data_IF_061349827160
#
_entry.id   IF_061349827160
#
_cell.length_a   1.000
_cell.length_b   1.000
_cell.length_c   1.000
_cell.angle_alpha   90.00
_cell.angle_beta   90.00
_cell.angle_gamma   90.00
#
_symmetry.space_group_name_H-M   'P 1'
#
loop_
_entity.id
_entity.type
_entity.pdbx_description
1 polymer ?
#
# COMPACT_ATOMS: atom_id res chain seq x y z
N UNK A 1 1.79 5.20 -8.43
CA UNK A 1 2.87 6.37 -8.60
C UNK A 1 1.69 7.33 -9.08
N UNK A 2 1.75 8.65 -8.01
CA UNK A 2 1.47 9.72 -8.93
C UNK A 2 2.54 10.32 -9.12
N UNK A 3 3.04 10.24 -10.44
CA UNK A 3 4.89 10.58 -11.12
C UNK A 3 4.30 12.71 -11.09
N UNK A 4 4.49 12.52 -9.34
CA UNK A 4 5.19 14.19 -9.52
C UNK A 4 6.84 14.33 -10.67
N UNK A 5 6.87 14.93 -11.20
CA UNK A 5 8.37 15.08 -11.67
C UNK A 5 9.04 16.00 -10.71
N UNK A 6 9.74 15.39 -10.34
CA UNK A 6 10.34 16.57 -9.03
C UNK A 6 11.76 17.18 -9.95
N UNK A 7 11.55 18.47 -10.33
CA UNK A 7 12.49 19.18 -10.91
C UNK A 7 13.43 20.31 -9.44
N UNK A 8 14.44 20.38 -10.26
CA UNK A 8 15.46 21.13 -9.44
C UNK A 8 15.14 22.75 -9.87
N UNK A 9 14.82 23.30 -9.00
CA UNK A 9 14.88 25.05 -9.13
C UNK A 9 16.05 25.90 -8.21
N UNK A 10 16.51 27.17 -8.74
CA UNK A 10 17.22 27.82 -7.55
C UNK A 10 16.70 29.14 -7.75
N UNK A 11 16.17 29.77 -6.56
CA UNK A 11 15.47 30.88 -5.94
C UNK A 11 16.77 32.14 -6.79
N UNK A 12 15.69 33.36 -7.12
CA UNK A 12 16.94 34.37 -6.90
C UNK A 12 17.78 34.50 -5.79
N UNK A 13 18.05 34.34 -4.63
CA UNK A 13 18.31 34.73 -3.64
C UNK A 13 19.64 33.68 -3.59
N UNK A 14 19.24 32.37 -4.44
CA UNK A 14 20.47 31.12 -4.28
C UNK A 14 20.05 30.09 -4.25
N UNK A 15 18.96 30.02 -3.20
CA UNK A 15 18.39 28.70 -2.83
C UNK A 15 18.28 27.44 -3.73
N UNK A 16 18.93 26.49 -3.24
CA UNK A 16 18.53 25.25 -4.28
C UNK A 16 16.76 25.16 -3.62
N UNK A 17 15.69 24.47 -4.59
CA UNK A 17 14.77 23.89 -4.09
C UNK A 17 14.37 22.71 -4.76
N UNK A 18 13.66 21.82 -4.53
CA UNK A 18 12.78 20.61 -4.72
C UNK A 18 11.71 20.70 -5.15
N UNK A 19 10.90 21.17 -6.69
CA UNK A 19 9.99 21.33 -7.30
C UNK A 19 8.88 20.07 -7.83
N UNK A 20 7.93 20.24 -6.89
CA UNK A 20 6.82 18.56 -7.30
C UNK A 20 5.93 19.54 -8.45
N UNK A 21 5.70 19.32 -9.34
CA UNK A 21 4.37 19.61 -9.63
C UNK A 21 3.49 18.92 -10.24
N UNK A 22 2.40 18.67 -10.15
CA UNK A 22 0.85 18.56 -9.97
C UNK A 22 0.20 18.54 -10.89
N UNK A 23 -0.29 17.93 -12.39
CA UNK A 23 -0.90 18.22 -13.42
C UNK A 23 -2.29 17.48 -13.23
N UNK A 24 -3.67 17.85 -13.64
CA UNK A 24 -4.50 17.27 -13.38
C UNK A 24 -4.28 15.83 -14.38
N UNK A 25 -4.01 16.23 -15.99
CA UNK A 25 -4.19 15.57 -17.03
C UNK A 25 -2.88 13.93 -16.56
N UNK A 26 -2.33 14.14 -15.81
CA UNK A 26 -1.54 13.37 -15.88
C UNK A 26 -1.52 12.32 -14.80
N UNK A 27 -2.95 12.48 -14.20
CA UNK A 27 -3.63 11.60 -13.37
C UNK A 27 -4.60 10.38 -13.52
N UNK A 28 -4.90 10.92 -14.75
CA UNK A 28 -6.20 9.61 -15.22
C UNK A 28 -5.65 8.25 -15.25
N UNK A 29 -4.20 8.42 -16.19
CA UNK A 29 -3.59 7.19 -16.50
C UNK A 29 -3.29 6.23 -15.44
N UNK A 30 -3.02 6.11 -14.14
CA UNK A 30 -3.27 5.50 -13.16
C UNK A 30 -4.30 5.06 -12.51
N UNK A 31 -5.16 5.64 -12.64
CA UNK A 31 -6.48 5.43 -12.10
C UNK A 31 -7.75 4.29 -11.95
N UNK A 32 -7.75 3.55 -12.98
CA UNK A 32 -8.01 2.11 -13.46
C UNK A 32 -6.78 1.17 -12.13
N UNK A 33 -5.73 0.93 -12.39
CA UNK A 33 -4.58 0.12 -11.62
C UNK A 33 -5.12 0.72 -10.02
N UNK A 34 -5.51 1.63 -9.51
CA UNK A 34 -5.82 1.90 -8.07
C UNK A 34 -7.14 1.84 -7.88
N UNK A 35 -8.18 1.74 -8.57
CA UNK A 35 -9.35 1.09 -8.55
C UNK A 35 -9.67 -0.40 -8.61
N UNK A 36 -9.08 -1.14 -9.64
CA UNK A 36 -8.41 -2.51 -9.60
C UNK A 36 -7.83 -3.27 -8.24
N UNK A 37 -7.14 -2.06 -7.43
CA UNK A 37 -6.16 -2.29 -6.39
C UNK A 37 -6.90 -2.43 -4.77
N UNK A 38 -8.19 -1.33 -4.92
CA UNK A 38 -8.95 -1.17 -3.97
C UNK A 38 -9.65 -2.09 -3.86
N UNK A 39 -10.19 -2.55 -4.55
CA UNK A 39 -11.67 -3.69 -5.03
C UNK A 39 -10.61 -5.10 -4.45
N UNK A 40 -9.56 -5.47 -5.17
CA UNK A 40 -8.79 -6.47 -4.53
C UNK A 40 -8.30 -6.40 -2.97
N UNK A 41 -8.23 -5.67 -2.18
CA UNK A 41 -7.49 -5.41 -1.20
C UNK A 41 -8.48 -4.63 -0.11
N UNK A 42 -8.62 -5.28 1.07
CA UNK A 42 -9.04 -4.59 2.56
C UNK A 42 -8.65 -3.10 2.09
N UNK A 43 -9.61 -2.14 2.58
CA UNK A 43 -9.80 -0.81 2.65
C UNK A 43 -8.38 0.04 2.91
N UNK A 44 -7.60 -0.80 4.14
CA UNK A 44 -6.99 -0.28 4.95
C UNK A 44 -5.56 -0.63 4.72
N UNK A 45 -5.43 -1.73 3.25
CA UNK A 45 -4.12 -1.97 3.06
C UNK A 45 -4.23 -1.46 1.58
N UNK A 46 -5.30 -0.79 1.36
CA UNK A 46 -5.32 -0.05 -0.39
C UNK A 46 -4.68 0.84 -0.55
N UNK A 47 -3.57 1.94 -0.47
CA UNK A 47 -3.22 2.99 -0.55
C UNK A 47 -4.00 4.28 -1.79
N UNK A 48 -4.92 4.83 -0.97
CA UNK A 48 -5.92 5.54 -1.42
C UNK A 48 -6.44 5.89 -2.82
N UNK A 49 -7.69 6.33 -2.38
CA UNK A 49 -8.83 6.22 -3.56
C UNK A 49 -8.29 7.03 -4.48
N UNK A 50 -8.87 6.87 -6.28
CA UNK A 50 -8.40 8.16 -6.66
C UNK A 50 -8.77 9.65 -6.47
N UNK A 51 -7.86 10.06 -6.18
CA UNK A 51 -7.87 11.50 -5.82
C UNK A 51 -7.91 12.57 -7.21
N UNK A 52 -8.39 14.01 -6.76
CA UNK A 52 -8.24 14.97 -7.48
C UNK A 52 -6.83 15.32 -7.27
N UNK A 53 -6.27 16.25 -8.21
CA UNK A 53 -4.59 16.50 -8.55
C UNK A 53 -4.61 17.82 -7.11
N UNK A 54 -5.57 18.75 -6.53
CA UNK A 54 -5.82 19.49 -6.05
C UNK A 54 -5.84 18.54 -4.41
N UNK A 55 -6.87 17.81 -4.11
CA UNK A 55 -6.78 16.61 -3.45
C UNK A 55 -5.33 15.91 -2.75
N UNK A 56 -4.71 15.62 -3.90
CA UNK A 56 -2.93 15.36 -3.97
C UNK A 56 -2.18 15.68 -3.19
N UNK A 57 -2.42 17.51 -3.68
CA UNK A 57 -1.45 18.48 -3.12
C UNK A 57 -1.94 18.74 -1.47
N UNK A 58 -3.14 19.08 -0.94
CA UNK A 58 -3.31 19.63 -0.12
C UNK A 58 -3.16 17.88 0.84
N UNK A 59 -3.48 17.25 0.57
CA UNK A 59 -2.88 16.17 1.58
C UNK A 59 -1.26 16.21 1.82
N UNK A 60 -0.82 15.58 0.91
CA UNK A 60 0.78 16.10 0.71
C UNK A 60 1.44 17.39 1.23
N UNK A 61 0.65 17.85 1.43
CA UNK A 61 1.27 19.73 2.29
C UNK A 61 0.69 19.36 4.01
N UNK A 62 -0.61 18.49 3.82
CA UNK A 62 -0.92 18.29 5.09
C UNK A 62 -0.04 16.91 5.91
N UNK A 63 0.50 16.13 5.67
CA UNK A 63 1.51 14.99 5.80
C UNK A 63 2.76 15.80 5.81
N UNK A 64 3.39 16.67 5.27
CA UNK A 64 4.50 17.32 5.50
C UNK A 64 4.50 18.16 6.54
N UNK A 65 3.63 19.11 6.78
CA UNK A 65 2.95 19.78 7.58
C UNK A 65 3.03 19.24 9.22
N UNK A 66 2.54 17.57 9.48
CA UNK A 66 1.92 16.53 10.72
C UNK A 66 3.54 15.90 10.60
N UNK A 67 4.23 15.86 9.48
CA UNK A 67 5.74 15.09 9.80
C UNK A 67 6.61 16.26 10.61
N UNK A 68 6.69 17.37 10.02
CA UNK A 68 7.32 18.74 10.68
C UNK A 68 6.82 18.76 12.17
N UNK A 69 6.15 18.53 12.54
CA UNK A 69 5.43 18.75 14.05
C UNK A 69 5.72 17.75 14.80
N UNK A 70 5.65 16.45 14.03
CA UNK A 70 6.82 15.04 14.94
C UNK A 70 7.75 15.16 15.13
N UNK A 71 8.42 15.92 14.79
CA UNK A 71 9.57 15.95 14.60
C UNK A 71 10.75 15.08 13.75
N UNK A 72 9.49 14.63 13.11
CA UNK A 72 10.25 13.66 11.82
C UNK A 72 11.08 14.61 10.93
N UNK A 73 11.80 13.71 10.51
CA UNK A 73 13.05 14.75 9.70
C UNK A 73 12.60 14.28 7.83
N UNK A 74 12.31 16.03 7.24
CA UNK A 74 11.59 15.46 6.41
C UNK A 74 11.90 16.55 5.64
N UNK A 75 11.94 17.32 4.24
CA UNK A 75 12.20 18.05 3.59
C UNK A 75 11.16 19.53 3.80
N UNK A 76 11.57 20.35 4.25
CA UNK A 76 10.19 21.53 4.18
C UNK A 76 9.93 21.98 3.47
N UNK A 77 8.29 22.43 3.68
CA UNK A 77 7.43 22.63 2.38
C UNK A 77 7.37 24.53 2.63
N UNK A 78 8.50 24.60 1.41
CA UNK A 78 8.95 26.38 1.37
C UNK A 78 7.01 26.98 0.92
N UNK A 79 6.41 26.80 0.12
CA UNK A 79 6.03 27.15 -0.84
C UNK A 79 4.86 26.30 -1.93
N UNK A 80 2.94 26.51 -1.52
CA UNK A 80 2.18 25.88 -2.13
C UNK A 80 1.87 26.93 -3.93
N UNK A 81 1.86 26.67 -4.76
CA UNK A 81 1.37 27.99 -5.97
C UNK A 81 0.58 27.05 -6.70
N UNK A 82 -0.30 27.82 -6.67
CA UNK A 82 -1.67 27.44 -8.19
C UNK A 82 -0.68 27.97 -9.57
N UNK A 83 -0.24 26.96 -10.86
CA UNK A 83 -0.02 27.49 -11.67
C UNK A 83 -1.09 27.53 -12.80
N UNK A 84 -1.66 28.58 -12.90
CA UNK A 84 -2.57 28.38 -14.01
C UNK A 84 -4.04 27.82 -13.57
N UNK A 85 -5.06 27.71 -14.34
CA UNK A 85 -5.85 26.70 -13.73
C UNK A 85 -5.61 25.55 -13.56
N UNK A 86 -5.09 24.57 -14.16
CA UNK A 86 -4.57 23.25 -14.45
C UNK A 86 -3.37 22.33 -13.89
N UNK A 87 -2.41 23.28 -12.99
CA UNK A 87 -1.19 22.45 -12.37
C UNK A 87 -1.08 23.36 -10.61
N UNK A 88 -0.75 22.70 -9.91
CA UNK A 88 -0.66 23.20 -8.44
C UNK A 88 1.34 22.51 -8.69
N UNK A 89 2.00 23.72 -7.74
CA UNK A 89 3.54 23.32 -7.43
C UNK A 89 3.90 23.51 -6.46
N UNK A 90 4.12 22.51 -5.28
CA UNK A 90 5.12 22.13 -3.71
C UNK A 90 6.26 23.13 -4.38
N UNK A 91 6.95 23.34 -3.54
CA UNK A 91 8.53 23.69 -3.45
C UNK A 91 9.01 23.39 -1.86
N UNK A 92 9.86 22.38 -1.70
CA UNK A 92 10.69 21.76 -1.08
C UNK A 92 11.82 22.62 -0.42
N UNK A 93 12.64 22.67 0.39
CA UNK A 93 14.28 22.92 0.66
C UNK A 93 14.71 21.37 0.12
N UNK A 94 16.03 21.77 -0.68
CA UNK A 94 16.54 20.42 -1.46
C UNK A 94 17.91 20.31 -0.59
N UNK A 95 17.80 18.99 0.35
CA UNK A 95 18.58 19.12 0.84
C UNK A 95 19.28 17.52 0.18
N UNK A 96 20.97 17.76 0.65
CA UNK A 96 21.79 17.14 -0.23
C UNK A 96 22.12 16.23 0.83
N UNK A 97 22.28 14.92 -0.70
CA UNK A 97 22.55 13.34 0.37
C UNK A 97 22.22 12.67 -0.72
N UNK A 98 22.40 10.98 -0.19
CA UNK A 98 22.44 10.17 -1.25
C UNK A 98 21.03 9.39 -0.76
N UNK A 99 20.14 8.75 -1.91
CA UNK A 99 18.78 7.79 -1.36
C UNK A 99 19.75 6.48 -0.89
N UNK A 100 18.94 5.99 -0.01
CA UNK A 100 19.41 4.32 0.40
C UNK A 100 19.43 3.55 -0.76
N UNK A 101 18.57 3.51 -1.94
CA UNK A 101 19.25 2.64 -3.08
C UNK A 101 20.52 3.19 -3.75
N UNK A 102 21.10 4.46 -3.98
CA UNK A 102 22.23 4.37 -4.34
C UNK A 102 23.10 3.92 -3.39
N UNK A 103 22.91 4.31 -2.17
CA UNK A 103 23.98 3.82 -1.09
C UNK A 103 24.26 2.31 -1.10
N UNK A 104 25.48 2.17 -2.00
CA UNK A 104 26.21 0.73 -2.23
C UNK A 104 27.43 1.11 -2.10
N UNK A 105 27.69 0.08 -1.05
CA UNK A 105 27.65 -0.95 -0.06
C UNK A 105 27.79 -0.33 0.87
N UNK A 106 27.74 -0.18 2.37
CA UNK A 106 27.71 0.18 3.54
C UNK A 106 26.74 1.20 4.46
N UNK A 107 25.83 0.83 4.37
CA UNK A 107 24.61 1.20 5.43
C UNK A 107 25.11 1.07 6.77
N UNK A 108 25.68 2.08 7.68
CA UNK A 108 26.05 1.80 9.15
C UNK A 108 25.09 1.60 10.27
N UNK A 109 25.12 0.81 11.23
CA UNK A 109 24.13 0.92 12.06
C UNK A 109 23.93 2.03 12.83
N UNK A 110 24.55 3.49 12.71
CA UNK A 110 23.99 4.59 13.36
C UNK A 110 23.18 4.79 12.06
N UNK A 111 23.17 5.14 10.99
CA UNK A 111 22.43 5.51 9.71
C UNK A 111 20.98 4.49 10.07
N UNK A 112 21.07 3.43 10.18
CA UNK A 112 19.58 2.25 10.36
C UNK A 112 19.03 2.59 11.63
N UNK A 113 19.46 3.05 12.76
CA UNK A 113 18.74 3.36 13.67
C UNK A 113 18.42 4.75 13.86
N UNK A 114 19.04 5.49 12.88
CA UNK A 114 18.69 7.14 12.85
C UNK A 114 17.35 7.00 11.67
N UNK A 115 17.59 5.87 10.53
CA UNK A 115 16.03 5.58 9.57
C UNK A 115 14.80 5.31 10.52
N UNK A 116 14.99 4.41 11.49
CA UNK A 116 14.09 3.90 12.32
C UNK A 116 13.53 4.55 13.21
N UNK A 117 14.27 5.80 13.75
CA UNK A 117 13.77 6.69 14.68
C UNK A 117 13.18 7.89 13.82
N UNK A 118 13.38 7.89 12.65
CA UNK A 118 12.79 9.49 12.26
C UNK A 118 11.34 8.09 11.95
N UNK A 119 11.16 7.30 11.52
CA UNK A 119 9.52 6.58 10.88
C UNK A 119 9.27 6.26 12.44
N UNK A 120 9.88 6.04 13.97
CA UNK A 120 8.99 6.10 14.58
C UNK A 120 8.32 7.15 15.02
N UNK A 121 9.51 8.62 15.19
CA UNK A 121 8.82 10.19 16.01
C UNK A 121 7.32 10.26 14.49
N UNK A 122 7.21 9.82 13.18
CA UNK A 122 5.84 9.51 12.37
C UNK A 122 4.82 9.01 13.11
N UNK A 123 5.14 7.71 14.09
CA UNK A 123 3.99 6.85 14.12
C UNK A 123 4.03 7.24 15.82
N UNK A 124 4.58 7.94 16.46
CA UNK A 124 4.12 8.37 17.49
C UNK A 124 3.03 9.48 17.76
N UNK A 125 3.41 10.25 16.61
CA UNK A 125 1.86 11.31 16.64
C UNK A 125 0.76 10.79 15.10
N UNK A 126 0.81 9.36 15.07
CA UNK A 126 -0.08 9.01 14.15
C UNK A 126 0.03 9.30 13.04
N UNK A 127 0.89 9.37 12.24
CA UNK A 127 1.79 9.92 11.05
C UNK A 127 2.17 8.51 10.15
N UNK A 128 1.61 8.49 9.08
CA UNK A 128 2.32 6.65 8.26
C UNK A 128 2.71 7.57 6.96
N UNK A 129 4.18 7.02 6.75
CA UNK A 129 4.74 7.15 5.31
C UNK A 129 3.51 6.30 4.08
N UNK A 130 3.71 5.15 4.80
CA UNK A 130 2.80 3.87 3.62
C UNK A 130 3.99 3.75 2.59
N UNK A 131 5.08 4.47 2.25
CA UNK A 131 5.65 4.14 0.46
C UNK A 131 6.88 4.18 1.26
N UNK A 132 7.63 3.67 2.20
CA UNK A 132 8.62 3.59 3.01
C UNK A 132 10.17 2.72 1.68
N UNK A 133 10.58 3.20 0.81
CA UNK A 133 10.83 2.60 -0.02
C UNK A 133 12.60 3.29 -0.05
N UNK A 134 13.73 2.62 -0.27
CA UNK A 134 15.17 3.14 -0.28
C UNK A 134 15.21 4.53 -1.49
N UNK A 135 14.32 4.56 -2.11
CA UNK A 135 14.57 5.69 -2.96
C UNK A 135 13.79 7.10 -2.32
N UNK A 136 13.21 6.85 -1.21
CA UNK A 136 12.77 7.68 0.08
C UNK A 136 13.10 7.98 1.07
N UNK A 137 14.12 7.26 1.30
CA UNK A 137 14.93 7.75 2.47
C UNK A 137 16.23 8.16 2.26
N UNK A 138 16.75 9.23 2.68
CA UNK A 138 17.99 9.95 1.84
C UNK A 138 18.91 10.41 3.10
N UNK A 139 20.17 10.23 2.79
CA UNK A 139 21.38 9.98 3.92
C UNK A 139 22.35 10.85 3.81
N UNK A 140 22.11 11.96 4.30
CA UNK A 140 22.99 13.22 4.29
C UNK A 140 24.27 13.31 5.09
N UNK A 141 25.55 13.69 4.46
CA UNK A 141 27.00 13.88 4.70
C UNK A 141 27.08 13.48 6.19
N UNK A 142 26.13 14.08 6.99
CA UNK A 142 26.35 14.17 8.34
C UNK A 142 25.73 13.10 9.16
N UNK A 143 26.00 12.19 8.50
CA UNK A 143 24.71 10.97 9.44
C UNK A 143 23.10 11.24 9.15
N UNK A 144 22.59 12.29 9.06
CA UNK A 144 21.39 12.88 9.28
C UNK A 144 20.27 12.28 8.08
N UNK A 145 19.24 11.34 8.44
CA UNK A 145 18.08 10.75 7.74
C UNK A 145 16.84 11.96 7.46
N UNK A 146 16.72 11.56 5.96
CA UNK A 146 15.42 12.83 5.67
C UNK A 146 14.59 11.80 4.88
N UNK A 147 13.26 11.55 5.19
CA UNK A 147 12.24 10.74 4.48
C UNK A 147 11.15 11.67 3.53
N UNK A 148 11.10 11.62 2.50
CA UNK A 148 11.21 11.89 1.37
C UNK A 148 9.96 11.45 0.64
N UNK A 149 8.92 12.49 0.08
CA UNK A 149 7.69 11.98 -0.58
C UNK A 149 6.31 11.39 0.47
N UNK A 150 5.94 11.90 1.39
CA UNK A 150 5.23 11.30 2.71
C UNK A 150 3.96 11.42 1.77
N UNK A 151 3.54 11.70 0.42
CA UNK A 151 2.17 11.86 -0.35
C UNK A 151 1.17 10.83 -0.39
N UNK A 152 1.85 9.82 -0.42
CA UNK A 152 1.03 8.57 0.03
C UNK A 152 0.40 7.73 1.48
N UNK A 153 1.35 8.80 2.40
CA UNK A 153 0.97 8.58 3.95
C UNK A 153 0.06 8.79 4.47
N UNK A 154 -0.28 9.01 5.72
CA UNK A 154 -1.65 8.69 6.21
C UNK A 154 -1.91 9.36 7.96
N UNK A 155 -2.79 10.48 8.08
CA UNK A 155 -2.61 11.35 9.35
C UNK A 155 -3.81 10.65 10.15
N UNK A 156 -3.59 10.89 11.80
CA UNK A 156 -4.36 9.62 12.29
C UNK A 156 -4.78 8.07 11.83
N UNK A 157 -3.24 7.76 12.00
CA UNK A 157 -3.39 6.14 11.34
C UNK A 157 -3.84 5.34 12.32
N UNK A 158 -4.40 4.42 12.05
CA UNK A 158 -4.57 3.08 13.01
C UNK A 158 -3.15 1.84 13.16
N UNK A 159 -3.57 1.73 14.02
CA UNK A 159 -2.44 0.72 14.20
C UNK A 159 -1.90 -0.21 13.45
N UNK A 160 -3.09 -0.88 12.52
CA UNK A 160 -2.60 -1.70 11.43
C UNK A 160 -1.99 -0.76 10.40
N UNK A 161 -2.09 0.58 9.97
CA UNK A 161 -1.77 1.38 9.23
C UNK A 161 -0.25 1.74 9.74
N UNK A 162 0.57 1.51 10.98
CA UNK A 162 1.45 1.99 11.61
C UNK A 162 2.43 0.65 11.14
N UNK A 163 1.52 -0.92 11.63
CA UNK A 163 2.20 -1.99 11.66
C UNK A 163 2.60 -2.26 10.28
N UNK A 164 1.70 -1.59 9.05
CA UNK A 164 2.06 -1.82 7.61
C UNK A 164 3.46 -1.18 7.37
N UNK A 165 3.36 0.04 7.85
CA UNK A 165 4.14 0.80 7.94
C UNK A 165 5.64 0.12 8.09
N UNK A 166 5.75 0.07 9.03
CA UNK A 166 7.00 -0.84 9.92
C UNK A 166 7.49 -2.50 9.23
N UNK A 167 6.66 -2.83 8.95
CA UNK A 167 6.26 -3.99 7.78
C UNK A 167 7.18 -3.67 6.52
N UNK A 168 6.61 -2.58 5.71
CA UNK A 168 7.39 -2.04 4.66
C UNK A 168 8.94 -1.66 4.79
N UNK A 169 9.19 -0.91 6.15
CA UNK A 169 10.48 -0.69 6.47
C UNK A 169 11.55 -1.92 6.97
N UNK A 170 10.96 -2.08 7.42
CA UNK A 170 11.75 -3.71 7.45
C UNK A 170 11.81 -5.08 6.11
N UNK A 171 10.80 -4.60 5.47
CA UNK A 171 10.98 -5.69 4.21
C UNK A 171 12.03 -4.70 3.60
N UNK A 172 12.26 -3.62 3.28
CA UNK A 172 13.02 -2.47 2.53
C UNK A 172 14.55 -3.01 3.40
N UNK A 173 14.77 -2.39 4.38
CA UNK A 173 15.85 -2.38 5.19
C UNK A 173 16.57 -3.87 4.91
N UNK A 174 15.66 -5.20 5.06
CA UNK A 174 16.10 -6.19 4.59
C UNK A 174 17.07 -6.85 3.20
N UNK A 175 16.17 -5.86 2.16
CA UNK A 175 16.66 -5.75 0.62
C UNK A 175 18.44 -5.17 0.53
N UNK A 176 18.63 -4.22 2.01
CA UNK A 176 19.81 -3.82 1.03
C UNK A 176 20.86 -4.28 2.39
N UNK A 177 20.44 -4.60 3.97
CA UNK A 177 21.41 -4.69 4.73
C UNK A 177 21.35 -5.88 5.20
N UNK A 178 20.69 -7.51 4.72
CA UNK A 178 20.38 -8.42 5.28
C UNK A 178 19.18 -8.84 6.19
N UNK A 179 18.58 -9.87 5.88
CA UNK A 179 17.08 -9.94 6.78
C UNK A 179 17.21 -10.11 8.38
N UNK A 180 18.89 -10.36 8.59
CA UNK A 180 19.55 -10.83 10.45
C UNK A 180 19.54 -9.02 10.66
N UNK A 181 20.60 -8.43 10.11
CA UNK A 181 20.89 -7.19 10.43
C UNK A 181 19.42 -6.73 10.69
N UNK A 182 18.16 -6.40 9.51
CA UNK A 182 17.19 -5.30 9.81
C UNK A 182 16.73 -5.99 11.11
N UNK A 183 16.29 -7.05 11.17
CA UNK A 183 15.72 -8.05 12.32
C UNK A 183 15.91 -7.43 13.64
N UNK A 184 17.43 -7.76 13.90
CA UNK A 184 18.58 -7.89 15.10
C UNK A 184 18.27 -5.63 15.05
N UNK A 185 18.39 -4.81 14.26
CA UNK A 185 17.95 -3.24 14.40
C UNK A 185 16.49 -3.62 15.26
N UNK A 186 15.47 -4.08 14.68
CA UNK A 186 14.13 -4.20 15.07
C UNK A 186 14.18 -4.42 16.32
N UNK A 187 14.59 -5.83 16.71
CA UNK A 187 14.60 -6.42 18.06
C UNK A 187 15.10 -5.20 19.25
N UNK A 188 15.91 -4.60 19.07
CA UNK A 188 16.54 -3.96 19.57
C UNK A 188 16.12 -2.33 19.82
N UNK A 189 15.23 -1.84 18.85
CA UNK A 189 14.06 -0.83 19.09
C UNK A 189 13.05 -0.78 19.61
N UNK A 190 12.48 -1.82 19.00
CA UNK A 190 10.79 -2.17 19.53
C UNK A 190 10.60 -3.35 20.55
N UNK A 191 9.92 -3.09 20.67
CA UNK A 191 9.31 -4.18 21.83
C UNK A 191 8.77 -5.50 20.84
N UNK A 192 9.24 -6.84 21.61
CA UNK A 192 9.23 -8.35 21.21
C UNK A 192 7.11 -8.22 20.22
N UNK A 193 6.45 -8.18 21.33
CA UNK A 193 5.14 -7.70 21.33
C UNK A 193 4.27 -7.10 19.94
N UNK A 194 4.95 -6.19 19.81
CA UNK A 194 4.58 -5.05 18.51
C UNK A 194 5.43 -5.62 17.61
N UNK A 195 6.48 -6.65 17.18
CA UNK A 195 6.74 -7.18 16.53
C UNK A 195 6.31 -8.32 15.70
N UNK A 196 6.07 -9.21 17.01
CA UNK A 196 4.97 -10.54 16.65
C UNK A 196 3.62 -10.06 15.68
N UNK A 197 3.23 -8.70 16.24
CA UNK A 197 1.76 -8.53 15.69
C UNK A 197 2.26 -7.91 14.15
N UNK A 198 3.70 -7.36 13.53
CA UNK A 198 4.50 -7.30 12.29
C UNK A 198 4.51 -8.21 11.33
N UNK A 199 5.05 -9.45 11.83
CA UNK A 199 5.10 -10.96 11.67
C UNK A 199 4.34 -10.93 10.31
N UNK A 200 3.10 -10.91 10.35
CA UNK A 200 2.17 -11.81 9.50
C UNK A 200 1.73 -10.79 8.51
N UNK A 201 1.79 -9.44 8.36
CA UNK A 201 2.00 -8.69 7.64
C UNK A 201 3.10 -8.11 6.78
N UNK A 202 4.33 -9.00 6.86
CA UNK A 202 5.45 -9.48 6.24
C UNK A 202 4.64 -9.86 4.89
N UNK A 203 4.26 -9.54 4.20
CA UNK A 203 3.46 -10.33 3.27
C UNK A 203 3.48 -9.40 1.66
N UNK A 204 3.56 -10.35 0.50
CA UNK A 204 4.16 -9.24 -0.66
C UNK A 204 3.08 -8.57 -1.21
N UNK A 205 1.89 -9.32 -0.62
CA UNK A 205 0.46 -7.89 -1.16
C UNK A 205 0.82 -6.49 0.01
N UNK A 206 0.93 -6.47 1.10
CA UNK A 206 0.91 -5.19 2.01
C UNK A 206 2.17 -4.63 1.48
N UNK A 207 3.14 -5.22 0.85
CA UNK A 207 4.87 -3.98 0.53
C UNK A 207 4.35 -3.23 -1.19
N UNK A 208 5.11 -2.34 -1.37
CA UNK A 208 5.33 -1.33 -2.03
C UNK A 208 5.47 -1.68 -3.48
N UNK A 209 5.42 -1.65 -4.38
CA UNK A 209 5.42 -1.85 -6.07
C UNK A 209 7.02 -2.58 -6.15
N UNK A 210 7.82 -1.62 -5.71
CA UNK A 210 9.13 -1.49 -5.93
C UNK A 210 9.81 -2.74 -4.97
N UNK A 211 9.21 -2.67 -3.62
CA UNK A 211 10.12 -3.55 -2.97
C UNK A 211 9.13 -4.96 -2.94
N UNK A 212 8.34 -5.52 -3.86
CA UNK A 212 7.58 -6.46 -4.10
C UNK A 212 8.40 -7.16 -5.47
N UNK A 213 9.10 -5.89 -6.50
CA UNK A 213 9.29 -6.21 -7.61
C UNK A 213 10.76 -6.87 -7.10
N UNK A 214 12.01 -6.29 -6.22
CA UNK A 214 12.96 -6.79 -6.00
C UNK A 214 12.35 -8.09 -5.34
N UNK A 215 12.07 -8.19 -4.15
CA UNK A 215 11.71 -9.75 -3.33
C UNK A 215 11.26 -10.64 -4.21
N UNK A 216 10.56 -10.50 -5.62
CA UNK A 216 10.55 -11.31 -6.66
C UNK A 216 12.29 -12.21 -7.10
N UNK A 217 13.11 -11.04 -6.92
CA UNK A 217 14.52 -11.64 -7.09
C UNK A 217 14.99 -12.56 -5.96
N UNK A 218 14.44 -12.12 -4.91
CA UNK A 218 15.22 -12.54 -3.64
C UNK A 218 14.18 -13.19 -2.52
N UNK A 219 13.62 -14.32 -3.18
CA UNK A 219 12.99 -15.08 -2.41
C UNK A 219 13.00 -15.21 -1.20
N UNK A 220 14.26 -15.46 -0.60
CA UNK A 220 14.61 -15.81 0.43
C UNK A 220 14.62 -15.16 1.43
N UNK A 221 14.55 -13.72 1.53
CA UNK A 221 14.44 -12.65 2.30
C UNK A 221 13.52 -12.21 3.18
N UNK A 222 12.33 -12.24 3.06
CA UNK A 222 10.73 -12.67 3.56
C UNK A 222 10.80 -13.87 4.96
N UNK A 223 11.21 -14.97 4.21
CA UNK A 223 11.10 -15.99 5.08
C UNK A 223 12.00 -15.96 6.01
N UNK A 224 13.55 -15.42 5.68
CA UNK A 224 14.71 -15.08 6.67
C UNK A 224 13.76 -13.86 7.88
N UNK A 225 13.57 -13.44 7.55
CA UNK A 225 13.50 -12.08 8.26
C UNK A 225 12.11 -12.45 9.13
N UNK A 226 10.88 -13.23 8.88
CA UNK A 226 10.38 -13.54 9.73
C UNK A 226 10.61 -14.59 10.34
N UNK A 227 11.66 -15.47 10.19
CA UNK A 227 12.22 -16.49 11.23
C UNK A 227 13.01 -15.66 12.16
N UNK A 228 13.55 -14.92 11.75
CA UNK A 228 14.71 -14.20 12.85
C UNK A 228 13.63 -13.52 13.87
N UNK A 229 12.64 -12.91 13.45
CA UNK A 229 11.90 -11.79 14.32
C UNK A 229 10.73 -13.69 15.04
N UNK A 230 10.41 -14.05 14.67
CA UNK A 230 9.67 -15.55 15.32
C UNK A 230 10.70 -16.15 16.34
N UNK A 231 11.86 -16.07 16.07
CA UNK A 231 12.91 -17.00 16.84
C UNK A 231 12.98 -16.15 18.54
N UNK A 232 12.97 -14.46 18.24
CA UNK A 232 13.15 -13.92 19.89
C UNK A 232 12.04 -13.74 20.49
N UNK A 233 10.80 -14.23 19.93
CA UNK A 233 9.98 -14.38 21.00
C UNK A 233 9.30 -15.79 20.87
N UNK A 234 9.97 -16.21 22.68
CA UNK A 234 9.23 -17.56 23.04
C UNK A 234 7.31 -17.41 23.24
N UNK A 235 7.21 -18.62 22.46
CA UNK A 235 5.90 -18.98 21.76
C UNK A 235 5.19 -18.35 21.15
N UNK A 236 5.09 -17.63 20.35
CA UNK A 236 4.57 -16.84 18.98
C UNK A 236 4.31 -17.87 18.20
N UNK A 237 2.76 -18.41 18.31
CA UNK A 237 2.07 -18.65 17.65
C UNK A 237 1.49 -17.40 16.54
N UNK A 238 1.82 -17.28 15.58
CA UNK A 238 1.26 -16.27 14.62
C UNK A 238 0.20 -16.69 13.38
N UNK A 239 -1.00 -16.50 13.48
CA UNK A 239 -2.30 -16.68 12.48
C UNK A 239 -1.61 -16.06 11.25
N UNK A 240 -1.80 -16.24 10.06
CA UNK A 240 -1.44 -15.91 9.20
C UNK A 240 -2.71 -14.87 8.99
N UNK A 241 -2.59 -13.57 8.67
CA UNK A 241 -3.59 -12.47 8.68
C UNK A 241 -3.88 -12.51 6.91
N UNK A 242 -5.02 -12.63 6.85
CA UNK A 242 -5.43 -12.86 5.32
C UNK A 242 -5.90 -10.85 4.68
N UNK A 243 -4.85 -10.26 3.95
CA UNK A 243 -5.12 -8.88 3.75
C UNK A 243 -6.05 -9.25 2.29
N UNK A 244 -6.19 -10.46 1.60
CA UNK A 244 -7.18 -10.29 0.29
C UNK A 244 -8.25 -10.48 0.41
N UNK A 245 -8.74 -9.66 0.28
CA UNK A 245 -10.60 -9.42 0.32
C UNK A 245 -11.15 -10.32 -0.56
N UNK A 246 -11.05 -10.52 -1.72
CA UNK A 246 -11.13 -11.47 -2.99
C UNK A 246 -9.81 -12.79 -3.19
N UNK A 247 -10.41 -13.70 -3.65
CA UNK A 247 -9.91 -14.78 -4.51
C UNK A 247 -9.38 -13.67 -5.96
N UNK A 248 -8.48 -14.15 -6.39
CA UNK A 248 -8.71 -13.76 -8.08
C UNK A 248 -9.35 -15.36 -8.70
N UNK A 249 -9.46 -15.90 -8.07
CA UNK A 249 -10.45 -17.01 -8.74
C UNK A 249 -11.95 -16.97 -8.03
N UNK A 250 -12.14 -16.01 -7.18
CA UNK A 250 -13.89 -15.69 -7.25
C UNK A 250 -14.44 -14.53 -7.88
N UNK A 251 -13.51 -13.14 -8.72
CA UNK A 251 -13.26 -12.64 -9.43
C UNK A 251 -13.84 -13.38 -11.07
N UNK A 252 -12.89 -13.73 -11.56
CA UNK A 252 -13.02 -14.45 -12.65
C UNK A 252 -14.11 -15.85 -12.68
N UNK A 253 -14.57 -16.38 -11.50
CA UNK A 253 -16.08 -16.94 -11.55
C UNK A 253 -17.01 -15.86 -11.04
N UNK A 254 -17.07 -14.77 -11.41
CA UNK A 254 -18.26 -13.65 -11.11
C UNK A 254 -18.67 -13.05 -12.37
N UNK A 255 -16.75 -12.82 -13.02
CA UNK A 255 -17.16 -12.21 -14.27
C UNK A 255 -17.66 -13.26 -15.63
N UNK A 256 -17.16 -14.56 -15.32
CA UNK A 256 -18.00 -15.54 -16.08
C UNK A 256 -19.26 -16.10 -16.33
N UNK A 257 -19.64 -15.87 -14.61
CA UNK A 257 -21.76 -16.25 -14.44
C UNK A 257 -21.84 -14.65 -14.77
N UNK A 258 -21.54 -13.32 -14.61
CA UNK A 258 -22.18 -12.60 -15.35
C UNK A 258 -22.01 -12.50 -16.63
N UNK A 259 -21.14 -12.92 -17.42
CA UNK A 259 -21.32 -13.36 -19.20
C UNK A 259 -21.85 -14.58 -19.20
N UNK A 260 -22.09 -15.20 -18.58
CA UNK A 260 -23.01 -16.75 -18.91
C UNK A 260 -24.16 -16.48 -18.65
N UNK A 261 -24.92 -15.25 -17.58
CA UNK A 261 -26.06 -14.86 -17.78
C UNK A 261 -26.53 -13.81 -18.63
N UNK A 262 -25.58 -12.78 -19.14
CA UNK A 262 -25.63 -11.78 -20.21
C UNK A 262 -26.04 -12.51 -21.69
N UNK A 263 -25.21 -13.60 -21.97
CA UNK A 263 -25.35 -14.74 -23.25
C UNK A 263 -26.92 -15.33 -23.03
N UNK A 264 -27.18 -16.24 -21.79
CA UNK A 264 -28.21 -16.64 -21.79
C UNK A 264 -29.47 -15.22 -21.53
N UNK A 265 -29.62 -14.36 -20.97
CA UNK A 265 -30.74 -13.56 -21.25
C UNK A 265 -30.58 -12.88 -22.75
N UNK A 266 -29.17 -12.98 -23.55
CA UNK A 266 -29.69 -12.63 -25.02
C UNK A 266 -30.25 -13.70 -26.08
N UNK A 267 -29.89 -14.78 -25.49
CA UNK A 267 -30.49 -16.21 -26.23
C UNK A 267 -32.02 -15.96 -25.74
N UNK A 268 -32.34 -15.99 -24.81
CA UNK A 268 -34.02 -16.20 -24.09
C UNK A 268 -34.48 -14.44 -24.63
N UNK A 269 -33.77 -13.41 -24.81
CA UNK A 269 -34.80 -12.21 -25.62
C UNK A 269 -34.90 -12.53 -27.06
N UNK A 270 -34.25 -13.57 -27.74
CA UNK A 270 -34.49 -13.51 -28.94
C UNK A 270 -35.05 -15.04 -29.29
N UNK A 271 -35.60 -15.73 -27.76
CA UNK A 271 -36.39 -16.72 -28.23
C UNK A 271 -37.93 -16.55 -27.76
N UNK A 272 -38.79 -16.32 -28.73
CA UNK A 272 -40.13 -15.87 -28.45
C UNK A 272 -40.96 -16.57 -27.52
N UNK A 273 -41.07 -16.10 -26.06
CA UNK A 273 -41.03 -16.69 -25.40
C UNK A 273 -42.81 -17.26 -25.35
N UNK A 274 -43.46 -16.46 -25.74
CA UNK A 274 -44.79 -17.09 -26.12
C UNK A 274 -45.08 -18.56 -26.41
N UNK A 275 -43.95 -18.93 -27.62
CA UNK A 275 -44.09 -20.64 -27.93
C UNK A 275 -43.46 -21.12 -26.53
N UNK A 276 -42.44 -20.91 -25.78
CA UNK A 276 -41.81 -21.55 -25.14
C UNK A 276 -42.80 -22.05 -23.56
N UNK A 277 -43.55 -20.89 -23.03
CA UNK A 277 -44.96 -20.92 -22.07
C UNK A 277 -45.78 -21.75 -22.58
N UNK A 278 -46.56 -21.95 -23.80
CA UNK A 278 -47.34 -22.76 -23.87
C UNK A 278 -46.89 -24.35 -24.07
N UNK A 279 -45.66 -24.52 -24.40
CA UNK A 279 -45.52 -25.83 -24.40
C UNK A 279 -44.54 -26.67 -23.53
N UNK A 280 -44.13 -25.50 -22.73
CA UNK A 280 -43.79 -26.23 -21.51
C UNK A 280 -44.20 -26.78 -20.15
N UNK A 281 -43.75 -28.40 -19.81
CA UNK A 281 -44.83 -28.82 -19.21
C UNK A 281 -43.63 -28.59 -17.52
N UNK A 282 -44.85 -27.61 -16.74
CA UNK A 282 -44.66 -26.61 -15.62
C UNK A 282 -44.28 -27.61 -14.84
N UNK A 283 -44.90 -28.90 -14.48
CA UNK A 283 -44.46 -29.75 -13.61
C UNK A 283 -42.78 -30.14 -13.13
N UNK A 284 -41.84 -29.70 -14.39
CA UNK A 284 -40.69 -30.09 -14.43
C UNK A 284 -40.09 -28.81 -14.34
N UNK A 285 -40.99 -27.46 -13.65
CA UNK A 285 -40.08 -25.96 -13.66
C UNK A 285 -40.44 -26.30 -11.68
N UNK A 286 -41.31 -27.07 -11.42
CA UNK A 286 -41.66 -26.92 -9.95
C UNK A 286 -40.77 -28.12 -9.05
N UNK A 287 -40.47 -29.11 -10.50
CA UNK A 287 -39.54 -30.38 -9.48
C UNK A 287 -38.11 -28.85 -9.57
N UNK A 288 -37.55 -28.62 -10.04
CA UNK A 288 -36.59 -27.80 -10.26
C UNK A 288 -36.00 -26.70 -9.50
N UNK A 289 -36.96 -25.97 -8.92
CA UNK A 289 -37.43 -25.07 -8.06
C UNK A 289 -37.43 -26.03 -6.30
N UNK A 290 -38.18 -26.99 -6.56
CA UNK A 290 -37.86 -27.61 -4.60
C UNK A 290 -36.81 -28.67 -4.79
N UNK A 291 -35.75 -28.99 -6.01
CA UNK A 291 -34.56 -29.43 -6.01
C UNK A 291 -33.29 -28.29 -5.46
N UNK A 292 -33.89 -26.62 -6.18
CA UNK A 292 -33.30 -25.77 -5.80
C UNK A 292 -32.84 -25.30 -4.28
N UNK A 293 -34.42 -25.42 -3.78
CA UNK A 293 -34.45 -25.43 -2.30
C UNK A 293 -33.82 -25.84 -1.27
N UNK A 294 -33.86 -26.92 -1.52
CA UNK A 294 -33.66 -28.40 -0.97
C UNK A 294 -31.59 -27.88 -1.11
N UNK A 295 -31.08 -27.49 -1.94
CA UNK A 295 -29.82 -27.43 -1.99
C UNK A 295 -29.36 -26.25 -1.22
N UNK A 296 -30.55 -24.93 -1.59
CA UNK A 296 -30.40 -24.11 -0.85
C UNK A 296 -30.37 -24.06 1.13
N UNK A 297 -31.45 -25.07 1.59
CA UNK A 297 -31.56 -25.28 3.22
C UNK A 297 -30.70 -26.17 3.06
N UNK A 298 -29.28 -26.90 2.36
CA UNK A 298 -28.21 -28.03 2.63
C UNK A 298 -27.33 -26.92 2.82
N UNK A 299 -27.18 -25.98 2.15
CA UNK A 299 -25.75 -24.75 1.91
C UNK A 299 -26.05 -24.11 3.28
N UNK A 300 -27.73 -23.94 3.63
CA UNK A 300 -27.55 -22.99 4.91
C UNK A 300 -27.53 -23.65 6.50
N UNK A 301 -27.42 -25.29 6.58
CA UNK A 301 -27.34 -26.03 7.69
C UNK A 301 -25.90 -26.33 7.68
N UNK A 302 -24.94 -26.20 6.67
CA UNK A 302 -23.67 -26.52 6.87
C UNK A 302 -22.83 -24.89 7.52
N UNK A 303 -23.51 -24.21 6.97
CA UNK A 303 -23.41 -22.43 7.74
C UNK A 303 -23.70 -22.27 9.17
N UNK A 304 -24.14 -23.03 9.54
CA UNK A 304 -25.06 -23.07 11.39
C UNK A 304 -24.32 -24.09 12.03
N UNK A 305 -23.43 -24.82 11.47
CA UNK A 305 -22.89 -26.13 13.03
C UNK A 305 -21.90 -26.07 12.52
#
# INVERSE_FOLDING_TARGET
MCSSDLYGATTSAGDRLDVAVYDKDQQAAGAVYRLYRSVLLRGQVSRGAPQSADRAVERRALLTYAAEDAGAPTPRLRAVVRVGPEATVLAFDHDEGTTLAERKPGVTDAELRNIWDAVQRLHEHRVTHRSLTADRILLTSDDQVMLLDLGDGDVAASDLQVRLDVAQLLAELALYVGPERAADLALAKARADELVAVVPLLQRAALARSTRAALRRRRDVLPALRQRLLAAVPGGEVAPVQLQRIRLRSLVTLVATVAAVYLLAGELARASLGHVTRAADWRWGLIALALSAVTYVGAALELSG
#
